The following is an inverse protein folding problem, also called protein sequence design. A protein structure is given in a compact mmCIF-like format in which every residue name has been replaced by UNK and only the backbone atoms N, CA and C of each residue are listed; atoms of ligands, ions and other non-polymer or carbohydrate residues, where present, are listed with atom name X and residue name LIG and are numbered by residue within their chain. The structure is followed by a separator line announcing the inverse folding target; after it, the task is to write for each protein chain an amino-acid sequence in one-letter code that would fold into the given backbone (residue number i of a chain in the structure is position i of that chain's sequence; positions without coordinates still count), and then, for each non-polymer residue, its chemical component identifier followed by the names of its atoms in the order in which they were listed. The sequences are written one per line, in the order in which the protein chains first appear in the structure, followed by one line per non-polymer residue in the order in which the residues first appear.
data_IF_837078751306
#
_entry.id   IF_837078751306
#
_cell.length_a   1.000
_cell.length_b   1.000
_cell.length_c   1.000
_cell.angle_alpha   90.00
_cell.angle_beta   90.00
_cell.angle_gamma   90.00
#
_symmetry.space_group_name_H-M   'P 1'
#
loop_
_entity.id
_entity.type
_entity.pdbx_description
1 polymer ?
#
# COMPACT_ATOMS: atom_id res chain seq x y z
N UNK A 1 39.64 -24.39 -22.11
CA UNK A 1 40.18 -22.42 -22.55
C UNK A 1 39.01 -21.89 -23.06
N UNK A 2 39.06 -21.79 -24.24
CA UNK A 2 37.93 -20.53 -25.32
C UNK A 2 36.50 -20.60 -24.11
N UNK A 3 36.01 -21.53 -24.04
CA UNK A 3 34.48 -21.88 -23.28
C UNK A 3 34.36 -21.05 -22.04
N UNK A 4 35.69 -21.24 -21.29
CA UNK A 4 35.66 -20.44 -19.63
C UNK A 4 35.97 -19.47 -19.77
N UNK A 5 36.21 -18.58 -20.74
CA UNK A 5 36.68 -17.04 -20.58
C UNK A 5 35.12 -16.66 -20.93
N UNK A 6 34.15 -16.99 -21.90
CA UNK A 6 33.18 -17.04 -22.66
C UNK A 6 32.27 -17.36 -21.45
N UNK A 7 31.92 -17.75 -20.49
CA UNK A 7 31.10 -18.46 -19.42
C UNK A 7 31.07 -17.09 -18.29
N UNK A 8 32.59 -16.99 -18.40
CA UNK A 8 32.92 -15.42 -17.11
C UNK A 8 32.58 -14.26 -17.72
N UNK A 9 32.35 -14.04 -19.33
CA UNK A 9 31.93 -12.51 -19.39
C UNK A 9 30.46 -12.42 -19.51
N UNK A 10 29.84 -13.38 -19.61
CA UNK A 10 28.63 -13.67 -19.57
C UNK A 10 28.05 -13.16 -18.06
N UNK A 11 28.81 -13.70 -17.20
CA UNK A 11 28.73 -13.32 -15.58
C UNK A 11 28.83 -12.21 -15.44
N UNK A 12 29.22 -11.47 -15.80
CA UNK A 12 29.55 -9.96 -15.54
C UNK A 12 28.76 -9.32 -16.37
N UNK A 13 27.56 -9.33 -17.16
CA UNK A 13 27.07 -8.67 -17.82
C UNK A 13 25.44 -9.22 -17.69
N UNK A 14 24.96 -9.61 -16.27
CA UNK A 14 23.96 -9.40 -15.81
C UNK A 14 23.17 -7.94 -14.62
N UNK A 15 22.69 -7.61 -15.62
CA UNK A 15 22.31 -5.64 -14.61
C UNK A 15 22.00 -6.12 -13.04
N UNK A 16 22.47 -6.33 -12.44
CA UNK A 16 21.52 -6.14 -11.06
C UNK A 16 20.77 -5.27 -10.75
N UNK A 17 19.45 -5.14 -11.38
CA UNK A 17 18.06 -4.37 -11.19
C UNK A 17 18.05 -4.31 -9.61
N UNK A 18 18.75 -2.84 -8.91
CA UNK A 18 18.57 -2.89 -8.00
C UNK A 18 17.08 -2.81 -7.25
N UNK A 19 16.25 -3.37 -6.78
CA UNK A 19 14.87 -3.08 -7.12
C UNK A 19 14.79 -2.10 -6.16
N UNK A 20 13.89 -1.08 -6.78
CA UNK A 20 13.84 0.16 -6.21
C UNK A 20 12.63 -0.15 -4.86
N UNK A 21 13.16 -0.44 -3.82
CA UNK A 21 12.42 -0.22 -2.46
C UNK A 21 11.79 0.64 -2.00
N UNK A 22 9.97 0.89 -2.31
CA UNK A 22 9.36 1.74 -2.22
C UNK A 22 9.58 2.62 -0.57
N UNK A 23 10.17 3.67 -0.34
CA UNK A 23 10.45 4.21 1.09
C UNK A 23 9.04 3.80 1.83
N UNK A 24 9.37 2.78 2.63
CA UNK A 24 8.19 2.35 4.04
C UNK A 24 8.51 3.62 4.80
N UNK A 25 6.90 4.74 4.91
CA UNK A 25 6.96 5.41 6.08
C UNK A 25 6.61 4.82 7.12
N UNK A 26 7.26 5.05 8.11
CA UNK A 26 6.91 4.61 9.58
C UNK A 26 6.64 5.81 10.40
N UNK A 27 6.07 5.75 11.52
CA UNK A 27 5.47 6.60 12.29
C UNK A 27 5.87 5.95 13.96
N UNK A 28 6.93 7.04 14.80
CA UNK A 28 7.06 6.68 16.14
C UNK A 28 6.36 7.43 16.66
N UNK A 29 5.28 6.37 17.44
CA UNK A 29 4.85 6.74 18.91
C UNK A 29 5.04 6.61 20.50
N UNK A 30 6.05 7.27 21.10
CA UNK A 30 6.65 6.95 21.77
C UNK A 30 7.43 5.89 21.73
N UNK A 31 7.75 4.90 22.55
CA UNK A 31 8.39 3.11 22.06
C UNK A 31 7.63 2.87 21.46
N UNK A 32 6.59 2.78 20.43
CA UNK A 32 6.13 2.18 19.38
C UNK A 32 6.60 2.50 17.96
N UNK A 33 5.98 1.44 17.01
CA UNK A 33 6.50 1.91 15.65
C UNK A 33 4.90 1.71 15.09
N UNK A 34 4.48 2.66 14.27
CA UNK A 34 3.41 1.94 13.24
C UNK A 34 3.76 1.89 11.82
N UNK A 35 3.24 1.43 11.09
CA UNK A 35 3.46 0.60 9.65
C UNK A 35 2.66 0.48 8.81
N UNK A 36 2.48 0.92 7.46
CA UNK A 36 1.70 0.17 6.31
C UNK A 36 1.12 -1.29 6.53
N UNK A 37 0.07 -1.32 6.82
CA UNK A 37 -0.90 -2.72 7.51
C UNK A 37 -1.46 -2.71 8.24
N UNK A 38 -1.13 -2.04 9.82
CA UNK A 38 -1.65 -1.83 11.08
C UNK A 38 -3.24 -1.35 10.88
N UNK A 39 -3.71 -1.87 11.84
CA UNK A 39 -5.12 -2.06 11.76
C UNK A 39 -5.18 -0.27 12.84
N UNK A 40 -6.62 -0.06 12.30
CA UNK A 40 -6.87 1.69 13.21
C UNK A 40 -6.66 1.24 14.47
N UNK A 41 -7.28 0.11 15.08
CA UNK A 41 -7.44 -0.45 16.24
C UNK A 41 -6.16 -0.22 17.09
N UNK A 42 -5.03 -1.18 16.11
CA UNK A 42 -3.57 -0.94 16.93
C UNK A 42 -2.82 0.24 16.50
N UNK A 43 -3.13 1.31 15.74
CA UNK A 43 -2.87 2.49 15.53
C UNK A 43 -3.42 3.78 16.65
N UNK A 44 -4.49 3.32 17.37
CA UNK A 44 -5.38 4.11 18.12
C UNK A 44 -4.58 3.68 19.56
N UNK A 45 -4.57 2.18 19.58
CA UNK A 45 -3.41 1.76 20.88
C UNK A 45 -1.91 2.42 20.80
N UNK A 46 -1.50 2.43 19.96
CA UNK A 46 -0.09 2.58 19.77
C UNK A 46 0.14 4.11 20.17
N UNK A 47 -0.59 5.09 19.21
CA UNK A 47 -0.65 6.42 19.38
C UNK A 47 -1.80 6.74 19.70
N UNK A 48 -2.77 6.85 20.25
CA UNK A 48 -3.60 7.70 21.53
C UNK A 48 -4.58 7.83 19.86
N UNK A 49 -5.46 9.29 20.18
CA UNK A 49 -6.60 9.24 19.18
C UNK A 49 -5.64 10.43 18.68
N UNK A 50 -6.38 10.25 17.15
CA UNK A 50 -5.88 11.23 16.32
C UNK A 50 -6.66 12.69 17.05
N UNK A 51 -6.02 13.70 15.99
CA UNK A 51 -6.55 15.60 16.56
C UNK A 51 -7.64 15.32 15.42
N UNK A 52 -7.67 14.89 14.36
CA UNK A 52 -8.75 15.13 13.54
C UNK A 52 -9.46 13.55 12.71
N UNK A 53 -10.42 13.24 11.76
CA UNK A 53 -10.44 12.52 11.01
C UNK A 53 -11.40 13.17 9.85
N UNK A 54 -11.16 12.30 8.68
CA UNK A 54 -12.03 12.81 7.64
C UNK A 54 -12.27 11.31 7.15
N UNK A 55 -13.54 11.67 6.71
CA UNK A 55 -14.00 9.60 6.31
C UNK A 55 -14.72 10.45 4.92
N UNK A 56 -14.34 9.50 3.93
CA UNK A 56 -15.37 9.18 2.29
C UNK A 56 -15.70 7.95 2.00
N UNK A 57 -16.29 7.32 1.28
CA UNK A 57 -16.46 6.49 0.48
C UNK A 57 -15.60 6.98 -0.63
N UNK A 58 -15.23 5.18 -1.40
CA UNK A 58 -14.80 5.47 -2.97
C UNK A 58 -14.66 4.53 -3.47
N UNK A 59 -15.36 4.49 -5.18
CA UNK A 59 -16.18 3.45 -5.45
C UNK A 59 -14.64 2.66 -6.52
N UNK A 60 -14.36 1.61 -6.09
CA UNK A 60 -13.35 0.97 -6.38
C UNK A 60 -13.89 -0.26 -7.51
N UNK A 61 -13.42 0.09 -8.71
CA UNK A 61 -13.64 -1.29 -9.98
C UNK A 61 -12.45 -2.33 -10.02
N UNK A 62 -13.08 -3.41 -9.08
CA UNK A 62 -12.41 -4.54 -8.87
C UNK A 62 -12.75 -5.40 -10.29
N UNK A 63 -11.93 -6.19 -11.34
CA UNK A 63 -11.65 -6.98 -12.10
C UNK A 63 -12.08 -8.43 -11.92
N UNK A 64 -13.07 -8.61 -11.77
CA UNK A 64 -13.05 -9.95 -11.13
C UNK A 64 -12.74 -10.77 -12.72
N UNK A 65 -11.96 -11.74 -12.45
CA UNK A 65 -11.41 -13.21 -13.06
C UNK A 65 -12.19 -13.77 -12.88
N UNK A 66 -13.16 -14.61 -13.23
CA UNK A 66 -13.67 -15.65 -13.37
C UNK A 66 -12.83 -16.51 -13.43
N UNK A 67 -11.95 -17.04 -12.61
CA UNK A 67 -11.60 -18.08 -12.23
C UNK A 67 -12.37 -19.61 -11.50
N UNK A 68 -12.69 -20.54 -12.84
CA UNK A 68 -13.35 -21.32 -12.31
C UNK A 68 -14.81 -21.65 -12.74
N UNK A 69 -15.32 -21.35 -13.65
CA UNK A 69 -16.45 -22.05 -14.70
C UNK A 69 -15.67 -22.80 -15.15
N UNK A 70 -15.90 -24.14 -14.87
CA UNK A 70 -15.24 -25.09 -16.13
C UNK A 70 -16.13 -24.63 -17.41
N UNK A 71 -15.81 -24.28 -18.46
CA UNK A 71 -16.36 -23.59 -19.90
C UNK A 71 -16.60 -25.15 -20.53
N UNK A 72 -17.63 -25.53 -20.85
CA UNK A 72 -17.93 -26.64 -21.74
C UNK A 72 -17.81 -26.37 -22.76
N UNK A 73 -17.62 -25.34 -23.42
CA UNK A 73 -17.88 -24.51 -25.00
C UNK A 73 -16.78 -23.76 -25.12
N UNK A 74 -15.47 -23.51 -26.56
CA UNK A 74 -15.30 -22.78 -26.98
C UNK A 74 -15.66 -21.35 -27.83
N UNK A 75 -17.44 -21.40 -27.17
CA UNK A 75 -17.57 -20.70 -28.42
C UNK A 75 -17.59 -19.14 -28.05
N UNK A 76 -17.73 -18.58 -26.65
CA UNK A 76 -17.60 -17.66 -25.98
C UNK A 76 -16.60 -16.62 -25.61
N UNK A 77 -15.57 -17.00 -26.78
CA UNK A 77 -14.29 -15.83 -26.40
C UNK A 77 -14.94 -14.63 -26.63
N UNK A 78 -15.20 -14.25 -25.92
CA UNK A 78 -15.79 -12.61 -25.56
C UNK A 78 -16.29 -12.37 -24.43
N UNK A 79 -15.88 -12.66 -23.33
CA UNK A 79 -16.45 -12.40 -21.88
C UNK A 79 -15.92 -10.95 -21.50
N UNK A 80 -16.15 -10.18 -21.92
CA UNK A 80 -15.65 -8.45 -21.13
C UNK A 80 -15.63 -8.77 -19.81
N UNK A 81 -14.51 -8.07 -19.02
CA UNK A 81 -14.06 -8.45 -17.89
C UNK A 81 -15.36 -7.86 -16.61
N UNK A 82 -16.15 -8.65 -16.02
CA UNK A 82 -16.67 -8.01 -15.11
C UNK A 82 -16.25 -7.11 -14.12
N UNK A 83 -16.67 -6.14 -14.20
CA UNK A 83 -16.12 -4.82 -13.06
C UNK A 83 -17.02 -5.46 -12.20
N UNK A 84 -16.81 -5.64 -10.99
CA UNK A 84 -17.25 -5.46 -9.49
C UNK A 84 -17.02 -4.02 -8.82
N UNK A 85 -18.68 -3.25 -8.76
CA UNK A 85 -18.03 -1.81 -7.84
C UNK A 85 -18.29 -2.31 -6.40
N UNK A 86 -16.92 -2.48 -5.74
CA UNK A 86 -16.56 -1.72 -4.20
C UNK A 86 -16.81 -0.98 -3.86
N UNK A 87 -17.43 -0.34 -2.80
CA UNK A 87 -17.67 0.75 -2.08
C UNK A 87 -16.32 0.92 -0.89
N UNK A 88 -15.42 1.35 -1.03
CA UNK A 88 -14.43 1.40 0.26
C UNK A 88 -14.68 2.59 0.82
N UNK A 89 -14.61 2.09 2.26
CA UNK A 89 -14.49 3.15 3.07
C UNK A 89 -12.74 4.05 3.44
N UNK A 90 -12.55 5.34 3.00
CA UNK A 90 -11.49 5.55 3.18
C UNK A 90 -11.84 6.47 4.53
N UNK A 91 -10.57 6.55 5.49
CA UNK A 91 -10.36 7.85 6.42
C UNK A 91 -9.15 8.40 6.10
N UNK A 92 -8.97 9.69 6.68
CA UNK A 92 -7.03 10.16 6.86
C UNK A 92 -7.68 11.09 8.26
N UNK A 93 -6.54 10.13 8.96
CA UNK A 93 -6.33 10.64 10.34
C UNK A 93 -5.01 11.58 10.54
N UNK A 94 -5.72 12.74 11.16
CA UNK A 94 -4.51 13.27 11.02
C UNK A 94 -3.72 13.30 12.56
N UNK A 95 -2.67 13.15 13.33
CA UNK A 95 -1.59 13.43 14.21
C UNK A 95 -1.03 14.70 14.42
N UNK A 96 -1.18 15.74 14.74
CA UNK A 96 -0.33 16.96 15.29
C UNK A 96 0.55 16.60 16.71
N UNK A 97 2.13 16.65 16.57
CA UNK A 97 2.43 16.70 18.32
C UNK A 97 3.38 18.00 18.18
N UNK A 98 2.40 19.44 17.91
CA UNK A 98 2.42 20.72 18.40
C UNK A 98 3.54 20.92 17.51
N UNK A 99 4.03 22.51 17.78
CA UNK A 99 4.54 23.27 16.40
C UNK A 99 6.28 23.06 16.12
N UNK A 100 6.74 21.88 17.09
CA UNK A 100 8.60 22.18 16.86
C UNK A 100 8.04 20.68 16.50
N UNK A 101 7.01 19.95 15.62
CA UNK A 101 6.49 18.54 15.38
C UNK A 101 6.13 18.81 13.44
N UNK A 102 6.63 17.56 12.85
CA UNK A 102 5.68 17.60 11.78
C UNK A 102 4.28 16.60 12.04
N UNK A 103 3.19 17.12 11.63
CA UNK A 103 2.09 16.41 10.90
C UNK A 103 2.36 15.56 10.36
N UNK A 104 1.31 14.01 11.05
CA UNK A 104 1.12 13.25 10.17
C UNK A 104 -0.10 12.63 9.63
N UNK A 105 -0.52 12.43 8.95
CA UNK A 105 -1.55 11.94 7.93
C UNK A 105 -1.89 10.59 7.37
N UNK A 106 -2.73 10.21 8.46
CA UNK A 106 -2.88 8.19 8.03
C UNK A 106 -4.10 7.86 6.92
N UNK A 107 -3.62 7.43 6.19
CA UNK A 107 -4.77 6.88 4.93
C UNK A 107 -5.06 6.04 5.76
N UNK A 108 -6.21 5.30 6.11
CA UNK A 108 -7.22 3.74 5.98
C UNK A 108 -8.11 3.44 5.01
N UNK A 109 -7.90 2.26 4.33
CA UNK A 109 -8.61 1.64 3.06
C UNK A 109 -9.55 0.39 3.96
N UNK A 110 -10.68 0.89 4.52
CA UNK A 110 -11.38 -0.34 5.14
C UNK A 110 -11.23 -0.87 6.07
N UNK A 111 -10.55 -0.20 7.08
CA UNK A 111 -9.76 0.34 8.29
C UNK A 111 -8.14 -0.42 8.50
N UNK A 112 -7.80 -0.41 7.49
CA UNK A 112 -5.90 -1.04 7.42
C UNK A 112 -5.24 0.45 6.67
N UNK A 113 -4.39 1.20 7.52
CA UNK A 113 -3.30 1.73 7.28
C UNK A 113 -2.70 1.52 5.77
N UNK A 114 -2.94 2.27 4.39
CA UNK A 114 -2.07 2.16 3.49
C UNK A 114 -1.31 3.37 3.36
N UNK A 115 -1.27 4.00 3.81
CA UNK A 115 0.03 5.55 3.57
C UNK A 115 -0.18 6.43 4.82
N UNK A 116 1.33 6.91 4.84
CA UNK A 116 1.57 7.61 6.48
C UNK A 116 2.48 9.04 5.17
N UNK A 117 1.75 9.97 5.36
CA UNK A 117 2.41 10.99 4.50
C UNK A 117 3.05 11.99 5.67
N UNK A 118 3.84 12.88 5.52
CA UNK A 118 4.20 13.51 6.61
C UNK A 118 4.23 15.25 5.88
N UNK A 119 3.23 15.83 6.83
CA UNK A 119 3.02 17.50 6.60
C UNK A 119 4.14 18.71 6.81
N UNK A 120 3.35 19.75 6.87
CA UNK A 120 4.42 20.91 7.52
C UNK A 120 4.64 20.59 8.97
N UNK A 121 4.55 21.70 9.87
CA UNK A 121 5.34 21.81 11.20
C UNK A 121 3.55 21.50 11.96
N UNK A 122 3.34 21.09 12.74
CA UNK A 122 1.84 21.21 13.68
C UNK A 122 1.93 22.69 14.25
N UNK A 123 0.54 22.74 14.78
CA UNK A 123 0.55 23.77 15.76
C UNK A 123 0.32 23.59 17.16
#
# INVERSE_FOLDING_TARGET
MKYLAIVCLILIALPIEAGTDSPTSNLRCGQYIISRGDRQSEVRRKCGSPNNIERWEKESLRRDFYKDIPVQSEEQLSQEPLFLREMIMIEEWEYNFGPTRFLYYLRFENGKLIRITVGDYGY
#
